data_IF_399660213206
#
_entry.id   IF_399660213206
#
_cell.length_a   1.000
_cell.length_b   1.000
_cell.length_c   1.000
_cell.angle_alpha   90.00
_cell.angle_beta   90.00
_cell.angle_gamma   90.00
#
_symmetry.space_group_name_H-M   'P 1'
#
loop_
_entity.id
_entity.type
_entity.pdbx_description
1 polymer ?
#
# COMPACT_ATOMS: atom_id res chain seq x y z
N UNK A 1 22.03 -15.07 21.80
CA UNK A 1 22.68 -14.28 20.98
C UNK A 1 21.13 -13.31 20.26
N UNK A 2 21.64 -12.03 20.64
CA UNK A 2 20.03 -11.66 19.96
C UNK A 2 19.82 -11.49 18.09
N UNK A 3 18.69 -12.12 18.09
CA UNK A 3 18.81 -12.24 16.59
C UNK A 3 17.16 -12.06 16.17
N UNK A 4 16.52 -10.81 16.94
CA UNK A 4 14.61 -10.72 17.14
C UNK A 4 13.87 -9.99 16.47
N UNK A 5 14.65 -8.94 15.47
CA UNK A 5 13.86 -7.98 14.86
C UNK A 5 13.18 -8.33 13.64
N UNK A 6 14.07 -9.10 13.13
CA UNK A 6 13.70 -8.94 11.62
C UNK A 6 13.14 -10.36 11.01
N UNK A 7 13.44 -11.05 9.69
CA UNK A 7 13.03 -12.25 9.19
C UNK A 7 13.77 -13.03 9.60
N UNK A 8 12.79 -14.17 10.08
CA UNK A 8 14.06 -15.26 10.64
C UNK A 8 13.88 -15.95 8.68
N UNK A 9 15.14 -16.66 8.67
CA UNK A 9 15.74 -17.27 7.36
C UNK A 9 14.31 -18.43 6.37
N UNK A 10 13.72 -19.12 7.03
CA UNK A 10 12.39 -19.44 6.60
C UNK A 10 11.03 -18.28 6.75
N UNK A 11 11.17 -17.44 6.69
CA UNK A 11 10.14 -16.56 6.62
C UNK A 11 10.74 -15.81 5.45
N UNK A 12 12.24 -15.20 5.06
CA UNK A 12 12.76 -14.37 4.27
C UNK A 12 12.70 -15.52 2.98
N UNK A 13 12.83 -16.83 2.82
CA UNK A 13 13.04 -17.76 2.01
C UNK A 13 11.34 -18.28 1.63
N UNK A 14 10.75 -18.48 2.59
CA UNK A 14 9.20 -17.96 2.31
C UNK A 14 8.79 -16.87 1.27
N UNK A 15 9.05 -15.72 1.45
CA UNK A 15 8.58 -14.46 0.91
C UNK A 15 9.74 -14.37 -0.47
N UNK A 16 10.91 -15.10 -0.60
CA UNK A 16 11.54 -15.16 -1.23
C UNK A 16 10.75 -15.77 -2.87
N UNK A 17 10.11 -16.92 -2.21
CA UNK A 17 9.51 -18.01 -2.99
C UNK A 17 8.07 -17.59 -3.60
N UNK A 18 7.36 -16.62 -2.30
CA UNK A 18 5.90 -17.01 -2.75
C UNK A 18 5.78 -15.07 -3.02
N UNK A 19 6.10 -14.60 -2.94
CA UNK A 19 6.45 -13.02 -2.94
C UNK A 19 5.75 -12.09 -1.96
N UNK A 20 5.14 -12.97 -1.52
CA UNK A 20 4.18 -12.50 0.23
C UNK A 20 4.85 -13.04 1.17
N UNK A 21 4.71 -12.55 2.42
CA UNK A 21 4.37 -13.24 3.47
C UNK A 21 3.52 -12.84 4.80
N UNK A 22 2.93 -13.67 5.54
CA UNK A 22 2.12 -13.14 6.59
C UNK A 22 2.53 -13.25 7.90
N UNK A 23 2.66 -12.32 8.96
CA UNK A 23 3.02 -12.26 9.87
C UNK A 23 2.38 -12.04 10.87
N UNK A 24 2.01 -12.93 11.84
CA UNK A 24 1.21 -12.75 12.57
C UNK A 24 1.36 -12.56 14.02
N UNK A 25 0.59 -11.22 14.72
CA UNK A 25 0.92 -10.54 15.72
C UNK A 25 1.79 -9.60 15.48
N UNK A 26 2.26 -9.18 14.25
CA UNK A 26 3.54 -8.17 14.03
C UNK A 26 3.38 -6.48 14.92
N UNK A 27 1.84 -6.07 14.76
CA UNK A 27 1.47 -5.05 15.83
C UNK A 27 0.31 -5.60 17.00
N UNK A 28 0.99 -5.05 18.08
CA UNK A 28 -0.12 -5.25 19.63
C UNK A 28 -1.22 -4.50 19.44
N UNK A 29 -1.75 -5.44 19.80
CA UNK A 29 -3.73 -4.67 20.21
C UNK A 29 -3.63 -3.24 20.58
N UNK A 30 -2.95 -2.89 21.30
CA UNK A 30 -3.27 -1.52 22.16
C UNK A 30 -2.72 -0.67 21.16
N UNK A 31 -1.33 -0.97 19.73
CA UNK A 31 -0.89 -0.30 18.84
C UNK A 31 -2.33 0.12 17.37
N UNK A 32 -2.69 -1.21 17.63
CA UNK A 32 -3.95 -2.03 16.47
C UNK A 32 -5.27 -0.74 16.91
N UNK A 33 -5.52 -0.88 18.03
CA UNK A 33 -6.50 0.33 18.82
C UNK A 33 -6.02 1.62 19.11
N UNK A 34 -5.10 1.83 18.77
CA UNK A 34 -4.66 3.25 18.94
C UNK A 34 -4.93 4.02 17.65
N UNK A 35 -4.13 2.91 16.41
CA UNK A 35 -4.29 3.47 14.96
C UNK A 35 -5.67 3.43 14.25
N UNK A 36 -6.94 2.34 14.58
CA UNK A 36 -8.09 2.46 14.36
C UNK A 36 -9.22 4.34 15.14
N UNK A 37 -8.22 4.56 16.20
CA UNK A 37 -8.93 5.05 16.84
C UNK A 37 -8.55 6.89 15.97
N UNK A 38 -7.34 7.32 15.66
CA UNK A 38 -6.86 7.43 14.96
C UNK A 38 -7.72 7.98 13.78
N UNK A 39 -8.24 6.91 13.01
CA UNK A 39 -8.43 6.42 11.79
C UNK A 39 -9.76 7.19 11.66
N UNK A 40 -10.64 6.62 12.96
CA UNK A 40 -12.01 7.06 13.54
C UNK A 40 -12.02 9.06 13.72
N UNK A 41 -11.09 8.82 14.13
CA UNK A 41 -10.71 10.62 14.20
C UNK A 41 -10.44 11.37 13.24
N UNK A 42 -9.76 11.02 12.28
CA UNK A 42 -9.44 11.20 10.75
C UNK A 42 -11.34 11.37 10.30
N UNK A 43 -12.18 10.26 9.94
CA UNK A 43 -12.88 10.28 9.24
C UNK A 43 -14.27 11.17 9.82
N UNK A 44 -14.15 11.31 11.20
CA UNK A 44 -14.81 11.99 11.45
C UNK A 44 -15.19 14.00 11.17
N UNK A 45 -13.98 14.07 11.43
CA UNK A 45 -13.34 15.18 11.42
C UNK A 45 -13.21 15.86 10.22
N UNK A 46 -12.54 15.21 9.21
CA UNK A 46 -12.35 16.27 7.67
C UNK A 46 -13.28 16.56 7.22
N UNK A 47 -13.12 18.20 6.89
CA UNK A 47 -14.33 18.90 6.18
C UNK A 47 -14.19 18.60 4.69
N UNK A 48 -15.85 18.88 4.35
CA UNK A 48 -16.01 18.83 3.33
C UNK A 48 -16.12 19.90 2.21
N UNK A 49 -16.24 21.28 3.21
CA UNK A 49 -16.25 22.52 2.35
C UNK A 49 -15.28 22.86 1.70
N UNK A 50 -13.98 22.53 1.41
CA UNK A 50 -12.90 22.84 0.61
C UNK A 50 -12.63 21.49 -0.30
N UNK A 51 -13.41 20.27 0.19
CA UNK A 51 -12.99 19.04 -0.69
C UNK A 51 -13.78 18.65 -2.19
N UNK A 52 -13.04 18.88 -2.93
CA UNK A 52 -13.22 18.29 -4.34
C UNK A 52 -14.19 16.91 -4.57
N UNK A 53 -14.38 16.44 -3.68
CA UNK A 53 -15.02 14.90 -3.91
C UNK A 53 -14.66 14.31 -4.21
N UNK A 54 -13.29 13.95 -4.67
CA UNK A 54 -12.72 13.18 -5.02
C UNK A 54 -12.74 12.33 -5.26
N UNK A 55 -12.64 11.06 -5.81
CA UNK A 55 -13.33 9.57 -6.05
C UNK A 55 -12.09 8.62 -6.35
N UNK A 56 -11.94 7.70 -5.53
CA UNK A 56 -11.08 6.72 -6.30
C UNK A 56 -11.59 5.57 -7.05
N UNK A 57 -10.95 5.48 -8.03
CA UNK A 57 -11.06 4.71 -9.44
C UNK A 57 -9.76 4.13 -9.81
N UNK A 58 -10.17 2.42 -9.77
CA UNK A 58 -9.10 1.75 -10.37
C UNK A 58 -9.43 0.97 -11.43
N UNK A 59 -10.64 1.81 -12.36
CA UNK A 59 -11.25 1.08 -13.92
C UNK A 59 -10.54 1.63 -15.11
N UNK A 60 -10.55 1.33 -16.43
CA UNK A 60 -9.78 1.65 -17.70
C UNK A 60 -10.88 2.54 -18.20
N UNK A 61 -11.80 3.33 -17.39
CA UNK A 61 -12.95 4.00 -17.97
C UNK A 61 -12.63 5.47 -17.53
N UNK A 62 -11.87 6.04 -16.87
CA UNK A 62 -11.14 7.72 -16.47
C UNK A 62 -10.29 7.57 -17.05
N UNK A 63 -10.35 9.06 -17.91
CA UNK A 63 -9.37 9.32 -18.71
C UNK A 63 -8.67 10.60 -17.92
N UNK A 64 -8.92 10.24 -16.44
CA UNK A 64 -8.18 11.08 -15.69
C UNK A 64 -8.38 9.95 -14.12
N UNK A 65 -7.41 9.40 -14.12
CA UNK A 65 -6.78 8.66 -12.84
C UNK A 65 -6.19 10.10 -12.12
N UNK A 66 -7.11 10.82 -11.06
CA UNK A 66 -6.20 11.76 -10.58
C UNK A 66 -6.45 13.14 -10.98
N UNK A 67 -7.29 14.06 -9.78
CA UNK A 67 -7.20 15.57 -9.99
C UNK A 67 -6.35 15.82 -9.64
N UNK A 68 -5.77 17.46 -9.22
CA UNK A 68 -4.75 17.89 -8.33
C UNK A 68 -4.81 17.61 -7.05
N UNK A 69 -5.92 17.28 -6.19
CA UNK A 69 -6.22 16.73 -4.86
C UNK A 69 -5.47 15.99 -4.71
N UNK A 70 -5.67 14.48 -5.80
CA UNK A 70 -4.79 13.36 -5.95
C UNK A 70 -3.17 13.38 -6.25
N UNK A 71 -2.92 14.56 -6.82
CA UNK A 71 -1.14 14.54 -7.69
C UNK A 71 -0.66 15.25 -6.61
N UNK A 72 -1.54 15.85 -5.96
CA UNK A 72 -0.71 16.90 -4.87
C UNK A 72 -1.26 16.44 -3.27
N UNK A 73 -1.23 15.26 -3.38
CA UNK A 73 -1.63 14.50 -1.67
C UNK A 73 -0.29 13.80 -1.28
N UNK A 74 0.77 13.61 -1.88
CA UNK A 74 2.20 12.89 -1.84
C UNK A 74 2.70 13.20 -0.64
N UNK A 75 2.87 14.45 0.34
CA UNK A 75 3.17 14.49 1.17
C UNK A 75 1.88 15.64 2.06
N UNK A 76 0.69 14.74 2.36
CA UNK A 76 -0.19 15.11 2.37
C UNK A 76 -1.17 14.15 3.13
N UNK A 77 -2.73 14.36 4.46
CA UNK A 77 -3.42 13.64 4.45
C UNK A 77 -4.57 14.36 4.06
N UNK A 78 -4.95 13.09 2.90
CA UNK A 78 -6.29 13.71 2.16
C UNK A 78 -7.00 12.55 2.05
N UNK A 79 -8.61 12.59 1.63
CA UNK A 79 -9.97 11.67 1.61
C UNK A 79 -10.22 11.36 0.19
N UNK A 80 -10.04 10.10 0.00
CA UNK A 80 -10.57 9.63 -1.19
C UNK A 80 -12.31 9.18 -1.12
N UNK A 81 -13.14 9.09 -1.82
CA UNK A 81 -13.93 8.87 -1.90
C UNK A 81 -14.27 7.25 -2.42
N UNK A 82 -15.58 6.29 -2.20
CA UNK A 82 -15.21 4.97 -2.98
C UNK A 82 -16.38 5.91 -4.07
N UNK A 83 -15.97 5.22 -5.19
CA UNK A 83 -17.51 5.70 -6.24
C UNK A 83 -19.17 5.26 -5.79
N UNK A 84 -19.24 3.99 -5.21
CA UNK A 84 -20.82 3.66 -4.85
C UNK A 84 -21.49 4.57 -3.67
N UNK A 85 -20.64 5.24 -2.98
CA UNK A 85 -20.97 6.32 -2.38
C UNK A 85 -21.72 7.20 -2.72
N UNK A 86 -21.64 7.67 -4.13
CA UNK A 86 -22.31 8.54 -4.34
C UNK A 86 -23.55 8.22 -5.20
N UNK A 87 -24.75 9.15 -5.35
CA UNK A 87 -25.70 8.52 -6.45
C UNK A 87 -25.46 8.93 -7.96
N UNK A 88 -26.54 9.14 -8.99
CA UNK A 88 -26.22 9.50 -10.44
C UNK A 88 -26.40 10.99 -10.57
N UNK A 89 -26.98 11.87 -9.50
CA UNK A 89 -26.27 13.27 -9.14
C UNK A 89 -25.55 13.56 -8.68
N UNK A 90 -24.10 12.92 -8.06
CA UNK A 90 -23.47 13.02 -7.63
C UNK A 90 -23.27 13.43 -6.27
N UNK A 91 -24.46 13.60 -5.20
CA UNK A 91 -24.69 13.34 -3.97
C UNK A 91 -24.57 12.12 -3.53
N UNK A 92 -23.45 12.33 -2.09
CA UNK A 92 -23.25 11.34 -1.03
C UNK A 92 -24.62 10.54 -0.31
N UNK A 93 -24.97 9.01 -1.01
CA UNK A 93 -25.78 8.22 -0.19
C UNK A 93 -25.26 7.37 1.09
N UNK A 94 -24.18 7.72 1.66
CA UNK A 94 -23.88 7.68 2.81
C UNK A 94 -22.88 8.49 3.52
N UNK A 95 -23.09 8.51 5.22
CA UNK A 95 -22.21 9.62 5.80
C UNK A 95 -20.99 9.63 5.48
N UNK A 96 -20.95 10.41 5.79
CA UNK A 96 -19.28 11.10 5.04
C UNK A 96 -18.06 9.78 5.58
N UNK A 97 -18.05 9.87 6.71
CA UNK A 97 -17.23 8.71 7.54
C UNK A 97 -17.13 7.70 6.85
N UNK A 98 -18.23 6.75 6.64
CA UNK A 98 -18.76 5.23 6.28
C UNK A 98 -18.26 5.50 4.50
N UNK A 99 -18.35 7.10 3.57
CA UNK A 99 -17.96 6.66 2.22
C UNK A 99 -16.62 7.33 1.79
N UNK A 100 -15.31 6.71 2.82
CA UNK A 100 -13.79 6.95 2.06
C UNK A 100 -14.09 5.57 1.84
N UNK A 101 -13.31 5.35 0.51
CA UNK A 101 -12.06 4.39 0.12
C UNK A 101 -10.79 4.17 1.16
N UNK A 102 -10.40 5.59 1.15
CA UNK A 102 -8.76 5.73 1.72
C UNK A 102 -8.63 6.77 2.31
N UNK A 103 -7.53 6.77 2.91
CA UNK A 103 -6.77 8.56 3.61
C UNK A 103 -5.74 8.25 3.16
N UNK A 104 -4.96 8.75 2.52
CA UNK A 104 -3.40 8.87 1.92
C UNK A 104 -2.82 10.19 2.01
N UNK A 105 -1.38 10.53 1.11
CA UNK A 105 -0.22 9.43 0.66
C UNK A 105 0.57 9.68 1.70
N UNK A 106 0.50 10.51 3.04
CA UNK A 106 1.49 10.75 4.43
C UNK A 106 0.98 10.78 5.72
N UNK A 107 0.48 10.01 6.18
CA UNK A 107 -0.01 9.75 7.56
C UNK A 107 1.29 9.47 8.27
N UNK A 108 2.20 8.58 7.51
CA UNK A 108 3.63 7.61 8.41
C UNK A 108 5.06 9.07 8.50
N UNK A 109 4.37 10.36 8.47
CA UNK A 109 4.69 11.80 9.21
C UNK A 109 4.31 12.24 9.85
N UNK A 110 2.81 13.11 9.25
CA UNK A 110 1.95 13.20 9.72
C UNK A 110 1.13 13.19 10.79
N UNK A 111 0.82 11.97 10.81
CA UNK A 111 -0.12 11.48 11.77
C UNK A 111 1.48 10.72 12.89
N UNK A 112 1.20 10.91 14.49
CA UNK A 112 2.21 10.58 15.86
C UNK A 112 1.33 8.87 15.59
N UNK A 113 0.75 8.36 15.83
CA UNK A 113 0.25 7.09 15.61
C UNK A 113 0.84 6.16 14.70
N UNK A 114 0.56 7.04 13.63
CA UNK A 114 1.19 6.04 12.05
C UNK A 114 2.56 6.07 11.81
N UNK A 115 3.58 7.23 12.17
CA UNK A 115 4.35 7.48 11.97
C UNK A 115 5.62 6.88 13.63
N UNK A 116 4.99 6.73 14.70
CA UNK A 116 5.21 5.62 15.69
C UNK A 116 5.45 3.85 14.93
N UNK A 117 4.94 3.52 14.10
CA UNK A 117 5.06 2.17 13.44
C UNK A 117 6.11 1.93 12.59
N UNK A 118 6.56 2.85 11.84
CA UNK A 118 7.91 3.11 10.80
C UNK A 118 8.82 3.49 11.47
N UNK A 119 8.69 4.46 12.60
CA UNK A 119 10.18 5.38 13.53
C UNK A 119 10.67 3.76 14.22
N UNK A 120 12.10 4.09 13.57
CA UNK A 120 13.16 2.79 14.03
C UNK A 120 13.41 2.80 15.84
N UNK A 121 12.68 4.05 16.48
CA UNK A 121 13.16 4.71 18.10
C UNK A 121 12.08 4.41 18.41
N UNK A 122 11.06 4.39 17.69
CA UNK A 122 9.75 4.00 18.14
C UNK A 122 9.49 2.75 19.25
N UNK A 123 9.60 3.27 20.61
CA UNK A 123 9.19 2.18 21.65
C UNK A 123 7.61 2.07 21.65
N UNK A 124 7.50 1.17 20.49
CA UNK A 124 6.13 1.06 20.08
C UNK A 124 5.65 -0.36 20.87
N UNK A 125 4.22 0.29 21.96
CA UNK A 125 4.35 -0.79 23.33
C UNK A 125 3.48 -2.28 22.86
N UNK A 126 4.91 -3.35 23.06
CA UNK A 126 4.62 -4.29 22.86
C UNK A 126 5.74 -4.95 22.20
N UNK A 127 5.67 -6.37 21.72
CA UNK A 127 6.98 -6.99 20.82
C UNK A 127 6.72 -6.63 19.44
N UNK A 128 6.71 -5.26 18.42
CA UNK A 128 7.35 -5.32 16.96
C UNK A 128 7.76 -6.48 16.61
N UNK A 129 7.15 -7.59 16.25
CA UNK A 129 7.54 -8.62 14.86
C UNK A 129 7.66 -8.31 13.59
N UNK A 130 9.03 -8.52 13.36
CA UNK A 130 8.87 -7.62 11.80
C UNK A 130 8.91 -5.84 11.99
N UNK A 131 9.57 -5.77 12.99
CA UNK A 131 10.25 -3.49 12.75
C UNK A 131 10.44 -3.70 11.29
N UNK A 132 9.87 -2.87 10.65
CA UNK A 132 10.17 -2.12 9.63
C UNK A 132 11.24 -2.26 8.90
N UNK A 133 12.26 -0.94 9.29
CA UNK A 133 13.73 -1.57 9.18
C UNK A 133 14.49 -2.73 9.59
N UNK A 134 14.06 -3.53 10.56
CA UNK A 134 14.72 -4.96 10.49
C UNK A 134 14.34 -5.55 9.45
N UNK A 135 12.92 -5.50 8.94
CA UNK A 135 12.79 -6.32 7.37
C UNK A 135 13.08 -5.89 6.45
N UNK A 136 13.37 -4.82 6.40
CA UNK A 136 13.98 -3.87 4.95
C UNK A 136 15.65 -4.76 5.16
N UNK A 137 16.14 -4.39 6.64
CA UNK A 137 17.78 -5.27 6.37
C UNK A 137 17.38 -6.80 5.87
N UNK A 138 16.80 -7.20 6.44
CA UNK A 138 16.76 -8.39 6.34
C UNK A 138 16.27 -9.10 4.43
N UNK A 139 15.60 -8.60 3.69
CA UNK A 139 15.12 -8.18 2.69
C UNK A 139 16.52 -7.31 1.31
N UNK A 140 17.37 -7.41 1.99
CA UNK A 140 18.77 -6.66 1.88
C UNK A 140 18.77 -5.10 1.14
N UNK A 141 18.13 -4.28 1.33
CA UNK A 141 17.57 -2.89 1.49
C UNK A 141 18.71 -1.80 2.02
N UNK A 142 19.73 -1.32 1.39
CA UNK A 142 20.55 -0.37 1.84
C UNK A 142 19.99 0.69 2.46
N UNK A 143 19.46 1.83 1.71
CA UNK A 143 18.54 2.69 1.82
C UNK A 143 17.34 2.57 1.83
N UNK A 144 16.36 1.91 2.46
CA UNK A 144 15.46 1.57 2.60
C UNK A 144 14.57 2.78 2.92
N UNK A 145 13.80 3.70 1.73
CA UNK A 145 12.84 4.98 1.65
C UNK A 145 11.31 4.43 2.18
N UNK A 146 10.76 4.77 2.85
CA UNK A 146 9.29 4.79 2.54
C UNK A 146 8.68 6.07 1.75
N UNK A 147 8.17 5.69 0.88
CA UNK A 147 7.68 6.91 0.35
C UNK A 147 6.39 7.29 0.16
N UNK A 148 5.27 6.29 0.51
CA UNK A 148 3.80 6.67 0.78
C UNK A 148 3.10 6.10 2.02
N UNK A 149 2.03 6.41 2.43
CA UNK A 149 1.35 5.49 3.54
C UNK A 149 0.07 5.99 3.29
N UNK A 150 -0.83 4.64 3.31
CA UNK A 150 -2.63 5.01 3.36
C UNK A 150 -3.29 4.62 4.42
N UNK A 151 -4.11 4.92 4.51
CA UNK A 151 -5.09 4.23 5.37
C UNK A 151 -6.16 3.50 4.24
N UNK A 152 -6.82 1.63 4.08
CA UNK A 152 -7.64 1.57 3.24
C UNK A 152 -8.88 1.31 3.86
N UNK A 153 -10.11 2.05 4.33
CA UNK A 153 -11.10 1.73 5.08
C UNK A 153 -11.69 0.59 4.44
N UNK A 154 -12.05 -0.06 3.29
CA UNK A 154 -12.89 -0.80 2.74
C UNK A 154 -14.16 -0.76 3.43
N UNK A 155 -15.11 0.00 3.23
CA UNK A 155 -15.85 0.44 4.33
C UNK A 155 -17.48 -1.29 3.61
N UNK A 156 -18.00 -1.48 4.85
CA UNK A 156 -19.13 -2.56 5.13
C UNK A 156 -19.90 -1.99 3.50
N UNK A 157 -20.41 -2.95 2.88
CA UNK A 157 -21.31 -3.41 1.72
C UNK A 157 -20.48 -2.14 0.46
N UNK A 158 -20.17 -1.13 0.66
CA UNK A 158 -19.61 -0.12 -0.54
C UNK A 158 -18.32 -0.83 -0.65
N UNK A 159 -17.45 -1.25 -0.08
CA UNK A 159 -15.82 -0.89 0.07
C UNK A 159 -15.44 -1.71 -1.65
N UNK A 160 -15.15 -0.94 -2.29
CA UNK A 160 -14.91 -1.43 -3.59
C UNK A 160 -13.73 -2.37 -4.27
N UNK A 161 -14.04 -3.06 -4.52
CA UNK A 161 -12.78 -4.29 -5.65
C UNK A 161 -11.25 -3.31 -6.00
N UNK A 162 -10.33 -4.09 -5.70
CA UNK A 162 -9.07 -3.56 -6.49
C UNK A 162 -8.48 -4.79 -7.30
N UNK A 163 -8.80 -4.46 -8.21
CA UNK A 163 -8.19 -5.10 -9.25
C UNK A 163 -6.95 -6.17 -9.77
N UNK A 164 -6.89 -7.34 -10.06
CA UNK A 164 -5.04 -7.63 -10.20
C UNK A 164 -4.36 -6.60 -10.37
N UNK A 165 -3.18 -6.44 -9.82
CA UNK A 165 -1.91 -5.33 -10.17
C UNK A 165 -0.56 -5.78 -9.41
N UNK A 166 -0.03 -4.75 -9.96
CA UNK A 166 1.60 -4.70 -9.26
C UNK A 166 1.95 -3.53 -8.57
N UNK A 167 2.28 -3.41 -7.62
CA UNK A 167 2.57 -1.81 -6.69
C UNK A 167 3.97 -1.58 -7.69
N UNK A 168 4.51 -1.99 -7.95
CA UNK A 168 5.51 -1.58 -8.93
C UNK A 168 5.38 -0.77 -10.27
N UNK A 169 4.09 -0.92 -10.68
CA UNK A 169 3.35 0.18 -11.86
C UNK A 169 3.19 1.34 -11.35
N UNK A 170 2.71 1.57 -9.77
CA UNK A 170 2.33 2.49 -9.22
C UNK A 170 3.50 3.52 -8.67
N UNK A 171 4.48 2.80 -8.28
CA UNK A 171 6.07 2.78 -7.48
C UNK A 171 6.95 2.54 -8.20
N UNK A 172 7.50 3.04 -9.20
CA UNK A 172 8.28 2.22 -10.02
C UNK A 172 9.32 2.84 -9.41
N UNK A 173 10.74 2.06 -9.48
CA UNK A 173 11.69 2.26 -9.54
C UNK A 173 12.68 1.43 -10.75
N UNK A 174 14.01 1.87 -10.85
CA UNK A 174 14.70 1.22 -11.96
C UNK A 174 15.85 0.97 -11.67
N UNK A 175 16.14 0.01 -10.96
CA UNK A 175 15.30 -1.64 -11.21
C UNK A 175 14.10 -1.59 -10.14
N UNK A 176 12.92 -2.35 -10.19
CA UNK A 176 11.96 -1.80 -9.58
C UNK A 176 12.22 -2.90 -8.05
N UNK A 177 11.94 -2.12 -7.31
CA UNK A 177 12.28 -2.67 -5.61
C UNK A 177 11.01 -2.01 -4.51
N UNK A 178 10.00 -2.09 -4.74
CA UNK A 178 9.01 -1.70 -4.51
C UNK A 178 8.62 -3.25 -3.20
N UNK A 179 8.50 -2.39 -1.98
CA UNK A 179 7.67 -3.88 -1.06
C UNK A 179 6.72 -3.03 0.02
N UNK A 180 5.58 -3.20 -0.41
CA UNK A 180 4.30 -2.82 0.96
C UNK A 180 4.33 -3.80 1.58
N UNK A 181 4.31 -2.80 3.10
CA UNK A 181 3.70 -3.48 4.33
C UNK A 181 2.51 -3.21 4.81
N UNK A 182 1.25 -4.24 4.87
CA UNK A 182 -0.17 -4.35 5.04
C UNK A 182 -0.42 -4.73 6.36
N UNK A 183 -1.06 -4.28 7.38
CA UNK A 183 -1.33 -4.05 8.83
C UNK A 183 -2.83 -4.29 8.47
N UNK A 184 -3.16 -5.85 9.12
CA UNK A 184 -4.68 -5.14 9.51
C UNK A 184 -4.80 -4.57 10.44
N UNK A 185 -5.94 -3.60 10.49
CA UNK A 185 -6.44 -2.92 11.79
C UNK A 185 -7.62 -3.89 12.25
N UNK A 186 -8.14 -4.47 11.17
CA UNK A 186 -9.42 -5.25 11.52
C UNK A 186 -9.19 -6.63 10.76
N UNK A 187 -9.86 -7.66 11.27
CA UNK A 187 -9.77 -9.09 10.68
C UNK A 187 -10.40 -8.80 9.02
N UNK A 188 -9.31 -9.32 8.61
CA UNK A 188 -9.60 -9.86 6.57
C UNK A 188 -10.23 -10.41 5.83
N UNK A 189 -11.35 -10.86 5.78
CA UNK A 189 -11.88 -12.24 5.98
C UNK A 189 -12.05 -12.47 4.09
N UNK A 190 -12.48 -13.55 3.52
CA UNK A 190 -13.16 -13.74 2.20
C UNK A 190 -14.18 -12.45 1.91
N UNK A 191 -14.89 -12.66 3.46
CA UNK A 191 -16.22 -12.00 3.25
C UNK A 191 -16.66 -10.54 3.39
N UNK A 192 -15.07 -10.06 3.73
CA UNK A 192 -15.00 -8.19 3.51
C UNK A 192 -14.10 -8.10 2.56
N UNK A 193 -13.45 -9.03 1.72
CA UNK A 193 -12.46 -8.29 1.09
C UNK A 193 -11.02 -8.89 1.15
N UNK A 194 -10.74 -9.53 2.24
CA UNK A 194 -9.06 -9.67 1.95
C UNK A 194 -8.30 -9.72 0.88
N UNK A 195 -7.10 -9.83 1.50
CA UNK A 195 -5.98 -10.02 0.07
C UNK A 195 -6.13 -11.59 -0.77
N UNK A 196 -5.95 -11.27 -2.17
CA UNK A 196 -5.39 -12.60 -3.12
C UNK A 196 -4.53 -12.29 -3.84
N UNK A 197 -3.60 -13.54 -3.67
CA UNK A 197 -1.98 -13.46 -4.02
C UNK A 197 -2.04 -14.43 -5.21
N UNK A 198 -1.28 -13.84 -5.80
CA UNK A 198 -0.51 -15.25 -6.84
C UNK A 198 0.63 -15.42 -6.95
N UNK A 199 0.97 -16.23 -5.91
CA UNK A 199 2.30 -16.69 -5.44
C UNK A 199 3.10 -17.05 -6.64
N UNK A 200 4.09 -16.34 -6.14
CA UNK A 200 5.52 -16.57 -7.56
C UNK A 200 5.14 -15.49 -8.38
N UNK A 201 4.23 -15.44 -8.58
CA UNK A 201 3.84 -14.02 -9.79
C UNK A 201 5.26 -12.93 -9.84
N UNK A 202 5.35 -12.65 -9.20
CA UNK A 202 6.63 -11.85 -8.72
C UNK A 202 8.02 -12.06 -9.70
N UNK A 203 8.32 -13.27 -9.98
CA UNK A 203 9.25 -13.98 -10.68
C UNK A 203 9.05 -13.84 -12.06
N UNK A 204 7.52 -14.12 -12.28
CA UNK A 204 7.71 -14.06 -13.94
C UNK A 204 6.58 -13.14 -14.51
N UNK A 205 5.48 -12.61 -13.76
CA UNK A 205 5.04 -11.86 -14.36
C UNK A 205 5.42 -10.13 -14.29
N UNK A 206 5.78 -9.73 -15.28
CA UNK A 206 6.66 -8.50 -15.80
C UNK A 206 5.93 -7.17 -15.50
N UNK A 207 5.96 -6.05 -14.85
CA UNK A 207 5.80 -4.74 -14.57
C UNK A 207 5.99 -3.93 -16.21
N UNK A 208 4.32 -4.53 -17.01
CA UNK A 208 4.41 -4.00 -18.44
C UNK A 208 3.93 -2.58 -18.21
N UNK A 209 2.97 -1.63 -17.59
CA UNK A 209 2.86 -0.60 -17.16
C UNK A 209 3.29 -0.15 -16.39
N UNK A 210 3.38 1.34 -16.77
CA UNK A 210 3.39 2.40 -15.08
C UNK A 210 2.05 3.31 -15.25
N UNK A 211 1.99 4.11 -13.85
CA UNK A 211 1.48 4.73 -14.02
C UNK A 211 1.87 6.10 -14.01
N UNK A 212 1.87 7.03 -14.28
CA UNK A 212 2.79 8.37 -14.69
C UNK A 212 2.16 9.29 -14.41
N UNK A 213 2.81 10.77 -14.10
CA UNK A 213 1.98 12.34 -14.41
C UNK A 213 2.18 12.08 -16.24
N UNK A 214 0.88 13.19 -16.62
CA UNK A 214 1.07 13.57 -17.87
C UNK A 214 1.77 14.57 -17.71
N UNK A 215 2.45 14.85 -19.01
CA UNK A 215 3.13 16.40 -19.68
C UNK A 215 2.06 17.75 -18.60
N UNK A 216 2.97 18.87 -18.31
CA UNK A 216 1.85 19.53 -17.93
C UNK A 216 1.24 19.34 -16.51
N UNK A 217 1.69 18.42 -15.83
CA UNK A 217 1.07 17.81 -14.23
C UNK A 217 -1.27 17.88 -14.82
N UNK A 218 -1.37 17.97 -15.72
CA UNK A 218 -2.78 17.45 -15.87
C UNK A 218 -3.25 15.88 -15.57
N UNK A 219 -2.86 15.44 -14.60
CA UNK A 219 -3.47 14.27 -14.18
C UNK A 219 -2.61 13.05 -14.56
N UNK A 220 -2.51 11.91 -14.20
CA UNK A 220 -2.00 10.62 -14.64
C UNK A 220 -2.42 9.68 -16.06
N UNK A 221 -1.49 8.90 -16.55
CA UNK A 221 -1.91 8.13 -17.48
C UNK A 221 -1.23 6.91 -17.37
N UNK A 222 -1.55 5.90 -17.89
CA UNK A 222 -0.90 4.29 -17.96
C UNK A 222 -0.51 4.51 -19.20
N UNK A 223 1.19 4.03 -19.19
CA UNK A 223 2.44 3.82 -20.09
C UNK A 223 2.96 2.92 -20.64
N UNK A 224 3.11 2.08 -21.69
CA UNK A 224 4.39 0.64 -21.53
C UNK A 224 5.26 0.95 -20.76
N UNK A 225 5.77 0.42 -20.09
CA UNK A 225 7.22 0.01 -19.46
C UNK A 225 8.47 -0.12 -20.28
N UNK A 226 9.29 1.01 -20.42
CA UNK A 226 10.21 1.02 -21.54
C UNK A 226 11.72 0.39 -20.47
N UNK A 227 11.79 0.21 -19.65
CA UNK A 227 12.88 0.23 -18.26
C UNK A 227 12.41 -1.24 -17.86
N UNK A 228 13.39 -1.80 -17.20
CA UNK A 228 13.34 -2.59 -15.81
C UNK A 228 12.03 -3.44 -15.83
N UNK A 229 11.90 -4.57 -16.19
CA UNK A 229 10.32 -5.22 -15.43
C UNK A 229 10.31 -5.76 -14.49
N UNK A 230 11.60 -6.00 -14.07
CA UNK A 230 11.66 -7.15 -12.79
C UNK A 230 13.35 -6.48 -11.87
N UNK A 231 13.16 -6.65 -10.56
CA UNK A 231 14.24 -6.68 -10.22
C UNK A 231 15.45 -7.35 -10.46
N UNK A 232 17.00 -7.19 -9.95
CA UNK A 232 18.00 -7.85 -10.38
C UNK A 232 18.34 -9.46 -10.05
N UNK A 233 18.52 -9.97 -10.91
CA UNK A 233 18.49 -11.38 -10.62
C UNK A 233 18.20 -13.03 -11.60
N UNK A 234 18.84 -13.47 -11.49
CA UNK A 234 18.80 -14.85 -12.58
C UNK A 234 17.28 -15.65 -12.60
N UNK A 235 16.53 -15.45 -11.29
CA UNK A 235 15.44 -15.86 -10.42
C UNK A 235 14.04 -15.20 -10.66
N UNK A 236 14.29 -14.03 -11.76
CA UNK A 236 13.57 -13.00 -12.42
C UNK A 236 13.66 -13.05 -13.94
N UNK A 237 12.73 -13.21 -14.81
CA UNK A 237 12.43 -13.55 -16.04
C UNK A 237 11.01 -13.70 -17.01
N UNK A 238 10.66 -13.03 -17.88
CA UNK A 238 9.69 -13.34 -18.37
C UNK A 238 9.48 -14.62 -18.88
N UNK A 239 8.39 -15.26 -18.44
CA UNK A 239 8.07 -16.61 -18.92
C UNK A 239 6.59 -16.72 -19.24
N UNK A 240 6.32 -17.20 -20.39
CA UNK A 240 4.97 -17.58 -20.64
C UNK A 240 4.02 -17.69 -19.42
N UNK A 241 3.20 -16.73 -19.73
CA UNK A 241 1.87 -16.88 -18.33
C UNK A 241 1.87 -17.93 -17.67
N UNK A 242 2.60 -18.38 -16.63
CA UNK A 242 2.07 -19.45 -15.79
C UNK A 242 1.10 -19.77 -14.94
N UNK A 243 0.42 -20.31 -15.52
CA UNK A 243 -1.03 -20.11 -14.83
C UNK A 243 -1.18 -20.55 -13.63
N UNK A 244 -1.94 -19.90 -12.62
CA UNK A 244 -2.24 -19.97 -11.15
C UNK A 244 -3.38 -19.65 -10.18
N UNK A 245 -3.43 -19.73 -9.38
CA UNK A 245 -4.49 -19.53 -8.76
C UNK A 245 -3.97 -18.04 -7.90
N UNK A 246 -5.30 -17.33 -7.87
CA UNK A 246 -5.15 -16.58 -6.75
C UNK A 246 -5.35 -17.01 -5.41
N UNK A 247 -4.76 -17.01 -4.56
CA UNK A 247 -4.75 -17.63 -3.40
C UNK A 247 -5.43 -16.28 -1.94
N UNK A 248 -6.42 -16.89 -1.44
CA UNK A 248 -6.99 -15.96 -0.11
C UNK A 248 -6.00 -16.17 0.93
N UNK A 249 -6.16 -14.39 1.02
CA UNK A 249 -4.72 -14.54 2.02
C UNK A 249 -5.74 -13.96 3.90
N UNK A 250 -6.64 -14.42 4.17
CA UNK A 250 -7.45 -13.77 5.06
C UNK A 250 -5.82 -13.74 6.55
N UNK A 251 -5.90 -12.69 7.49
CA UNK A 251 -5.40 -12.87 8.01
C UNK A 251 -6.28 -12.08 9.83
N UNK A 252 -5.76 -11.62 10.58
CA UNK A 252 -6.45 -11.27 12.18
C UNK A 252 -5.57 -9.30 12.31
N UNK A 253 -6.80 -8.81 12.88
CA UNK A 253 -5.89 -7.51 13.14
C UNK A 253 -5.14 -7.91 14.40
N UNK A 254 -3.98 -6.83 13.57
CA UNK A 254 -2.55 -6.89 14.55
C UNK A 254 -1.30 -7.89 13.65
N UNK A 255 -1.77 -7.92 12.45
CA UNK A 255 -0.97 -9.15 11.07
C UNK A 255 -0.33 -8.20 10.46
N UNK A 256 0.82 -8.41 9.63
CA UNK A 256 1.06 -7.82 8.73
C UNK A 256 1.42 -9.00 7.51
N UNK A 257 1.20 -8.15 6.33
CA UNK A 257 1.14 -8.78 4.50
C UNK A 257 2.43 -8.60 4.52
N UNK A 258 3.59 -8.71 4.03
CA UNK A 258 4.60 -7.95 3.25
C UNK A 258 4.24 -8.58 2.02
N UNK A 259 4.21 -7.42 0.88
CA UNK A 259 3.77 -7.37 -0.34
C UNK A 259 5.37 -7.39 -1.57
N UNK A 260 5.82 -8.20 -2.36
CA UNK A 260 6.85 -7.48 -3.20
C UNK A 260 6.38 -7.03 -4.18
N UNK A 261 6.87 -5.75 -5.01
CA UNK A 261 6.30 -4.91 -5.53
C UNK A 261 5.58 -5.54 -6.69
N UNK A 262 6.53 -6.86 -7.40
CA UNK A 262 6.06 -7.10 -8.65
C UNK A 262 5.04 -8.55 -8.70
N UNK A 263 4.48 -8.44 -7.35
CA UNK A 263 4.00 -9.46 -6.96
C UNK A 263 2.13 -9.43 -7.41
N UNK A 264 1.54 -10.24 -8.18
CA UNK A 264 0.34 -10.02 -8.63
C UNK A 264 -0.70 -9.92 -7.24
N UNK A 265 -1.97 -9.21 -7.04
CA UNK A 265 -2.34 -9.00 -5.87
C UNK A 265 -3.78 -8.81 -6.30
N UNK A 266 -4.77 -8.50 -5.59
CA UNK A 266 -5.78 -7.92 -5.73
C UNK A 266 -6.87 -8.52 -4.61
N UNK A 267 -8.12 -7.38 -4.27
CA UNK A 267 -8.98 -7.75 -3.48
C UNK A 267 -10.72 -7.18 -4.20
N UNK A 268 -11.09 -8.72 -3.55
CA UNK A 268 -12.45 -8.74 -3.86
C UNK A 268 -13.57 -7.30 -3.28
N UNK A 269 -14.53 -6.99 -3.90
CA UNK A 269 -15.31 -6.41 -2.88
C UNK A 269 -16.12 -6.70 -1.05
N UNK A 270 -16.34 -5.50 -0.53
CA UNK A 270 -17.09 -5.89 0.73
C UNK A 270 -18.36 -5.67 0.94
N UNK A 271 -18.74 -7.23 0.65
CA UNK A 271 -20.41 -7.13 1.11
C UNK A 271 -20.84 -7.46 2.26
N UNK A 272 -19.79 -7.79 3.13
CA UNK A 272 -20.26 -7.51 4.14
C UNK A 272 -20.58 -6.18 5.12
N UNK A 273 -21.69 -6.85 6.66
CA UNK A 273 -21.64 -5.45 7.33
C UNK A 273 -20.33 -4.77 8.42
N UNK A 274 -19.38 -5.43 8.09
CA UNK A 274 -17.88 -5.37 8.87
C UNK A 274 -16.85 -4.83 7.97
N UNK A 275 -16.43 -3.92 8.57
CA UNK A 275 -15.17 -2.82 8.11
C UNK A 275 -13.97 -4.05 7.54
N UNK A 276 -13.04 -3.54 6.92
CA UNK A 276 -11.91 -4.01 6.98
C UNK A 276 -10.70 -2.87 6.39
N UNK A 277 -10.60 -2.13 7.68
CA UNK A 277 -9.93 -1.45 7.82
C UNK A 277 -8.39 -1.65 7.85
N UNK A 278 -7.33 -0.84 7.10
CA UNK A 278 -5.94 -1.45 7.10
C UNK A 278 -5.09 -0.28 7.53
N UNK A 279 -3.81 -0.32 7.25
CA UNK A 279 -2.83 0.59 7.97
C UNK A 279 -1.61 0.06 6.23
N UNK A 280 -1.35 0.92 5.36
CA UNK A 280 -0.09 0.37 4.30
C UNK A 280 0.62 1.44 4.33
N UNK A 281 2.19 1.04 4.12
CA UNK A 281 2.39 2.20 3.74
C UNK A 281 3.79 1.20 2.54
N UNK A 282 4.44 1.90 1.80
CA UNK A 282 5.61 1.10 0.64
C UNK A 282 6.87 2.16 0.76
N UNK A 283 7.98 0.95 0.99
CA UNK A 283 9.17 1.27 0.81
C UNK A 283 9.69 1.05 -0.69
N UNK A 284 11.14 1.70 -1.11
CA UNK A 284 11.59 1.60 -2.08
C UNK A 284 13.12 1.65 -1.61
N UNK A 285 14.24 1.25 -2.62
CA UNK A 285 15.37 1.21 -2.31
C UNK A 285 15.55 2.92 -3.11
N UNK A 286 17.00 3.57 -2.03
CA UNK A 286 17.37 4.30 -2.23
C UNK A 286 18.37 4.43 -2.96
N UNK A 287 19.37 3.55 -2.79
CA UNK A 287 20.69 3.44 -3.09
C UNK A 287 20.42 2.43 -4.50
N UNK A 288 21.21 2.60 -5.71
CA UNK A 288 21.34 1.80 -6.82
C UNK A 288 20.12 1.81 -7.57
N UNK A 289 19.06 2.04 -6.72
CA UNK A 289 17.84 2.20 -7.96
C UNK A 289 17.79 4.00 -8.24
N UNK A 290 17.03 3.99 -9.00
CA UNK A 290 16.45 5.31 -10.08
C UNK A 290 15.13 5.54 -9.46
N UNK A 291 14.33 6.13 -8.52
CA UNK A 291 13.28 6.79 -8.77
C UNK A 291 12.70 7.61 -9.99
N UNK A 292 11.84 7.41 -10.56
CA UNK A 292 11.52 7.75 -11.64
C UNK A 292 10.87 8.46 -11.88
N UNK A 293 11.07 10.02 -12.50
CA UNK A 293 10.62 11.40 -11.86
C UNK A 293 9.48 11.43 -12.71
N UNK A 294 9.01 10.50 -13.84
CA UNK A 294 7.31 10.58 -13.93
C UNK A 294 6.20 9.49 -13.23
N UNK A 295 6.73 9.13 -12.16
CA UNK A 295 5.74 8.31 -11.35
C UNK A 295 5.10 9.72 -10.86
N UNK A 296 3.67 9.29 -10.72
CA UNK A 296 2.26 9.89 -10.18
C UNK A 296 3.10 11.04 -8.23
N UNK A 297 3.36 9.73 -7.96
CA UNK A 297 4.05 10.40 -6.77
C UNK A 297 5.07 10.81 -6.58
N UNK A 298 5.68 12.15 -6.34
CA UNK A 298 6.43 12.95 -6.33
C UNK A 298 7.36 12.96 -4.68
N UNK A 299 8.40 13.04 -4.65
CA UNK A 299 9.21 13.44 -3.63
C UNK A 299 9.05 14.33 -2.83
N UNK A 300 8.73 14.64 -1.57
CA UNK A 300 8.39 15.90 -0.96
C UNK A 300 10.37 16.59 -0.64
N UNK A 301 10.43 18.07 -0.35
CA UNK A 301 11.67 18.79 -0.86
C UNK A 301 12.55 18.00 0.24
N UNK A 302 12.29 17.32 1.46
CA UNK A 302 13.37 16.83 2.05
C UNK A 302 13.37 15.97 1.98
N UNK A 303 12.60 14.68 0.67
CA UNK A 303 12.89 13.57 0.17
C UNK A 303 12.33 12.67 0.71
N UNK A 304 12.20 11.32 0.57
CA UNK A 304 11.74 10.09 1.45
C UNK A 304 11.64 10.09 2.50
N UNK A 305 10.98 9.70 3.43
CA UNK A 305 11.64 9.14 4.87
C UNK A 305 12.48 7.93 4.81
N UNK A 306 13.40 8.03 5.50
CA UNK A 306 14.64 6.99 5.32
C UNK A 306 14.10 5.91 6.61
N UNK A 307 14.21 4.31 6.87
CA UNK A 307 13.70 3.91 7.80
C UNK A 307 15.21 3.43 8.45
N UNK A 308 16.24 3.70 7.91
CA UNK A 308 17.27 3.52 8.46
C UNK A 308 17.71 5.00 9.37
N UNK A 309 17.98 4.52 10.71
CA UNK A 309 18.30 5.49 11.24
C UNK A 309 19.77 6.81 10.81
N UNK A 310 20.32 7.48 10.54
CA UNK A 310 21.33 8.43 10.33
C UNK A 310 22.05 8.65 11.08
#
# INVERSE_FOLDING_TARGET
MAQEDGLTPDQLAAFHRDGYLIIPGALAQETVSSLLAETHSLLDNFSLADHPMTRFSTGEKADHVGDDYFLTSGDKIRFFFEEDAFDDAGNLVKPKARAINKIGHYLHVLSPPFAAVSDPRSAAKGPVKGKPAAVARSLGFTDPRCLQSMVICKQPEIGGAVPPHQDSTFLYTDPPSAVGFWYALEDATLENGCLSFLPGSHRWAPVRNRLVRKKGDEGTEMVENDGPRFPPGEEYGDSEERGGQYVPGEVKAGDLVLIHGNLLHKSEKNLSQKGRIIYTFHVIEGEGARYDERNWLQPPEAGFTRLYAS
#
